data_IF_987858525205
#
_entry.id   IF_987858525205
#
_cell.length_a   1.000
_cell.length_b   1.000
_cell.length_c   1.000
_cell.angle_alpha   90.00
_cell.angle_beta   90.00
_cell.angle_gamma   90.00
#
_symmetry.space_group_name_H-M   'P 1'
#
loop_
_entity.id
_entity.type
_entity.pdbx_description
1 polymer ?
#
# COMPACT_ATOMS: atom_id res chain seq x y z
N UNK A 1 -25.46 13.79 2.96
CA UNK A 1 -24.85 12.42 3.61
C UNK A 1 -25.28 11.48 2.45
N UNK A 2 -24.49 11.50 1.01
CA UNK A 2 -24.87 10.02 0.14
C UNK A 2 -24.21 8.90 0.19
N UNK A 3 -24.93 7.69 -0.45
CA UNK A 3 -24.39 6.79 -0.72
C UNK A 3 -23.31 6.74 -1.12
N UNK A 4 -21.76 6.31 -0.37
CA UNK A 4 -20.53 6.34 -1.42
C UNK A 4 -20.72 4.54 -1.87
N UNK A 5 -21.00 4.62 -2.96
CA UNK A 5 -20.21 3.59 -3.60
C UNK A 5 -18.50 2.73 -3.53
N UNK A 6 -18.21 1.93 -2.41
CA UNK A 6 -17.08 1.65 -2.21
C UNK A 6 -17.01 0.01 -2.43
N UNK A 7 -16.52 -0.43 -3.35
CA UNK A 7 -16.67 -1.82 -3.33
C UNK A 7 -15.48 -2.46 -3.75
N UNK A 8 -14.80 -3.22 -2.89
CA UNK A 8 -13.39 -3.81 -2.72
C UNK A 8 -13.60 -5.19 -3.35
N UNK A 9 -13.07 -5.81 -4.56
CA UNK A 9 -13.44 -6.68 -4.79
C UNK A 9 -11.96 -7.29 -4.72
N UNK A 10 -11.67 -8.63 -4.10
CA UNK A 10 -11.04 -10.08 -3.68
C UNK A 10 -10.60 -10.82 -4.97
N UNK A 11 -9.11 -10.54 -5.27
CA UNK A 11 -8.73 -11.28 -6.60
C UNK A 11 -8.30 -12.48 -5.94
N UNK A 12 -8.06 -12.84 -4.72
CA UNK A 12 -6.89 -13.73 -3.73
C UNK A 12 -5.65 -13.40 -3.65
N UNK A 13 -5.37 -13.70 -2.93
CA UNK A 13 -3.59 -14.03 -2.45
C UNK A 13 -3.39 -12.60 -1.32
N UNK A 14 -4.48 -12.20 -1.19
CA UNK A 14 -4.69 -10.62 -0.54
C UNK A 14 -4.61 -9.34 -1.13
N UNK A 15 -4.33 -9.30 -2.87
CA UNK A 15 -4.95 -8.60 -3.60
C UNK A 15 -6.38 -8.37 -3.89
N UNK A 16 -7.01 -7.01 -3.88
CA UNK A 16 -7.91 -6.69 -4.32
C UNK A 16 -7.72 -5.16 -4.71
N UNK A 17 -8.88 -5.06 -5.91
CA UNK A 17 -9.53 -3.84 -6.10
C UNK A 17 -10.13 -3.20 -5.50
N UNK A 18 -10.31 -1.70 -5.28
CA UNK A 18 -10.86 -0.87 -4.64
C UNK A 18 -11.94 0.01 -5.99
N UNK A 19 -13.13 -0.23 -5.80
CA UNK A 19 -13.88 0.68 -6.89
C UNK A 19 -14.47 1.56 -6.25
N UNK A 20 -14.37 3.00 -6.23
CA UNK A 20 -15.34 3.84 -5.69
C UNK A 20 -15.46 5.09 -6.96
N UNK A 21 -16.42 5.73 -6.38
CA UNK A 21 -16.65 7.33 -7.48
C UNK A 21 -15.64 7.90 -8.19
N UNK A 22 -14.37 7.72 -7.64
CA UNK A 22 -12.67 8.13 -8.47
C UNK A 22 -12.09 7.41 -8.87
N UNK A 23 -12.34 6.10 -9.70
CA UNK A 23 -12.10 5.53 -10.12
C UNK A 23 -11.44 3.92 -9.21
N UNK A 24 -10.59 2.97 -10.04
CA UNK A 24 -9.89 1.96 -9.74
C UNK A 24 -8.47 1.70 -8.83
N UNK A 25 -8.91 1.31 -7.66
CA UNK A 25 -7.60 1.79 -6.47
C UNK A 25 -6.99 0.12 -6.36
N UNK A 26 -5.59 -0.34 -6.84
CA UNK A 26 -5.35 -1.66 -6.54
C UNK A 26 -4.67 -1.75 -5.55
N UNK A 27 -5.01 -2.46 -4.50
CA UNK A 27 -4.68 -2.83 -2.64
C UNK A 27 -4.00 -4.35 -2.99
N UNK A 28 -2.52 -4.35 -1.57
CA UNK A 28 -2.48 -5.43 -1.67
C UNK A 28 -2.52 -5.94 -0.06
N UNK A 29 -2.95 -6.91 0.39
CA UNK A 29 -2.73 -7.03 1.70
C UNK A 29 -2.41 -7.66 2.43
N UNK A 30 -1.24 -7.76 3.10
CA UNK A 30 -0.37 -9.10 3.91
C UNK A 30 -0.90 -9.12 5.23
N UNK A 31 0.02 -10.07 5.94
CA UNK A 31 -0.13 -10.48 7.30
C UNK A 31 0.51 -9.52 7.89
N UNK A 32 1.78 -8.57 7.50
CA UNK A 32 2.18 -7.17 7.92
C UNK A 32 1.46 -6.26 7.84
N UNK A 33 0.84 -5.91 6.79
CA UNK A 33 0.31 -4.70 6.22
C UNK A 33 -0.82 -4.88 4.98
N UNK A 34 -1.20 -3.39 4.60
CA UNK A 34 -1.79 -2.93 3.55
C UNK A 34 -0.74 -2.10 2.62
N UNK A 35 -0.67 -3.01 1.43
CA UNK A 35 -0.23 -1.53 0.67
C UNK A 35 -0.89 -1.58 -0.80
N UNK A 36 -1.13 -0.46 -0.65
CA UNK A 36 -1.78 0.44 -1.77
C UNK A 36 -1.26 1.59 -2.93
N UNK A 37 -1.53 1.86 -3.92
CA UNK A 37 -1.18 3.31 -4.36
C UNK A 37 -1.47 4.61 -3.62
N UNK A 38 -2.66 4.40 -3.07
CA UNK A 38 -3.02 6.10 -2.18
C UNK A 38 -1.83 5.57 -0.57
N UNK A 39 -0.87 4.96 -0.58
CA UNK A 39 -0.19 4.62 0.46
C UNK A 39 0.16 2.92 1.39
N UNK A 40 0.50 3.05 2.08
CA UNK A 40 0.67 1.67 2.62
C UNK A 40 0.43 1.67 4.25
N UNK A 41 -0.20 0.91 5.58
CA UNK A 41 -0.29 0.96 6.48
C UNK A 41 0.09 -0.64 7.20
N UNK A 42 1.06 -0.30 8.14
CA UNK A 42 1.73 -1.54 9.03
C UNK A 42 1.34 -1.93 10.36
N UNK A 43 1.36 -3.36 10.95
CA UNK A 43 1.00 -3.45 11.97
C UNK A 43 1.67 -3.21 13.10
N UNK A 44 1.81 -2.19 13.96
CA UNK A 44 3.01 -2.45 14.89
C UNK A 44 2.65 -3.48 16.23
N UNK A 45 1.75 -4.17 15.72
CA UNK A 45 1.80 -5.34 17.28
C UNK A 45 1.25 -4.74 18.39
N UNK A 46 0.62 -3.67 18.08
CA UNK A 46 0.19 -3.03 19.79
C UNK A 46 -1.87 -2.89 18.75
N UNK A 47 -2.82 -3.52 19.27
CA UNK A 47 -3.92 -3.90 19.00
C UNK A 47 -4.67 -2.17 18.95
N UNK A 48 -4.70 -1.87 18.29
CA UNK A 48 -5.66 -0.84 17.90
C UNK A 48 -4.99 0.94 17.01
N UNK A 49 -3.70 0.11 17.18
CA UNK A 49 -2.19 0.95 16.72
C UNK A 49 -1.69 0.59 15.43
N UNK A 50 -1.73 1.37 14.16
CA UNK A 50 -1.76 1.26 12.84
C UNK A 50 -0.27 2.21 12.81
N UNK A 51 0.62 2.10 11.99
CA UNK A 51 1.51 2.82 11.25
C UNK A 51 0.57 2.86 9.66
N UNK A 52 0.61 4.66 9.60
CA UNK A 52 -0.01 4.33 8.10
C UNK A 52 0.46 5.81 7.40
N UNK A 53 0.89 5.82 6.34
CA UNK A 53 2.11 6.66 5.75
C UNK A 53 1.36 6.30 4.32
N UNK A 54 1.20 7.93 3.91
CA UNK A 54 0.85 8.32 2.25
C UNK A 54 2.09 7.55 1.07
N UNK A 55 2.59 6.41 1.50
CA UNK A 55 3.73 6.28 0.61
C UNK A 55 4.23 6.25 -0.81
N UNK A 56 3.88 7.01 -1.31
CA UNK A 56 4.88 6.91 -3.11
C UNK A 56 6.18 6.57 -2.66
N UNK A 57 6.69 7.63 -1.64
CA UNK A 57 8.30 8.58 -1.17
C UNK A 57 8.93 7.24 -0.84
N UNK A 58 8.85 6.31 -0.20
CA UNK A 58 9.07 4.68 0.71
C UNK A 58 9.93 3.96 -0.38
N UNK A 59 8.90 3.84 -1.36
CA UNK A 59 9.66 2.72 -2.89
C UNK A 59 10.95 3.52 -3.52
N UNK A 60 10.48 4.52 -3.57
CA UNK A 60 11.48 5.62 -4.50
C UNK A 60 12.81 5.39 -4.03
N UNK A 61 12.52 5.83 -2.08
CA UNK A 61 13.65 5.91 -1.33
C UNK A 61 14.41 4.98 -1.38
N UNK A 62 13.82 3.21 -1.19
CA UNK A 62 14.12 2.21 -1.47
C UNK A 62 14.91 1.35 -2.74
N UNK A 63 14.53 2.24 -4.20
CA UNK A 63 14.73 1.79 -5.51
C UNK A 63 16.27 2.74 -5.53
N UNK A 64 16.08 3.94 -5.23
CA UNK A 64 17.33 4.40 -5.37
C UNK A 64 18.44 4.21 -4.16
N UNK A 65 18.31 3.77 -3.45
CA UNK A 65 19.18 3.54 -2.41
C UNK A 65 19.99 2.07 -2.90
N UNK A 66 19.09 0.99 -3.56
CA UNK A 66 19.33 0.01 -3.90
C UNK A 66 20.20 0.19 -4.96
N UNK A 67 19.74 1.12 -6.12
CA UNK A 67 20.18 1.35 -7.20
C UNK A 67 21.40 2.09 -6.89
N UNK A 68 21.77 2.89 -5.74
CA UNK A 68 22.80 3.57 -5.56
C UNK A 68 24.10 2.51 -5.18
N UNK A 69 23.54 1.67 -4.15
CA UNK A 69 24.77 0.67 -3.53
C UNK A 69 25.29 -0.08 -4.67
N UNK A 70 24.58 -0.98 -5.84
CA UNK A 70 24.63 -1.61 -7.13
C UNK A 70 25.48 -0.64 -7.41
N UNK A 71 25.74 0.72 -8.27
CA UNK A 71 26.67 1.21 -8.82
C UNK A 71 27.93 1.76 -7.86
N UNK A 72 27.66 1.84 -6.26
CA UNK A 72 29.32 1.68 -5.60
C UNK A 72 29.91 0.98 -5.64
N UNK A 73 29.51 -0.54 -5.89
CA UNK A 73 29.60 -2.03 -5.63
C UNK A 73 29.89 -2.62 -6.79
N UNK A 74 29.90 -1.75 -7.95
CA UNK A 74 30.15 -2.47 -9.25
C UNK A 74 31.61 -1.61 -9.70
#
# INVERSE_FOLDING_TARGET
MGFRFQKRIKLGGGLGLNINNSGISPSFRTKMGTFSKNGYSTKTGIPGLRYQNSGCLVLFIFTGFLAFLIYNFK
#
